data_IF_298419265695
#
_entry.id   IF_298419265695
#
_cell.length_a   1.000
_cell.length_b   1.000
_cell.length_c   1.000
_cell.angle_alpha   90.00
_cell.angle_beta   90.00
_cell.angle_gamma   90.00
#
_symmetry.space_group_name_H-M   'P 1'
#
loop_
_entity.id
_entity.type
_entity.pdbx_description
1 polymer ?
#
# COMPACT_ATOMS: atom_id res chain seq x y z
N UNK A 1 5.43 -22.99 -12.03
CA UNK A 1 6.97 -22.36 -11.00
C UNK A 1 6.03 -21.27 -12.03
N UNK A 2 6.16 -20.05 -12.05
CA UNK A 2 5.62 -18.87 -13.05
C UNK A 2 7.11 -18.49 -13.44
N UNK A 3 7.80 -18.66 -14.45
CA UNK A 3 8.90 -18.05 -15.19
C UNK A 3 8.90 -16.99 -14.75
N UNK A 4 10.31 -16.41 -14.22
CA UNK A 4 9.94 -14.90 -13.67
C UNK A 4 9.84 -14.00 -15.09
N UNK A 5 8.59 -13.21 -14.74
CA UNK A 5 8.54 -12.48 -15.88
C UNK A 5 9.93 -11.56 -16.84
N UNK A 6 9.96 -11.75 -18.23
CA UNK A 6 10.69 -10.84 -18.76
C UNK A 6 11.57 -10.24 -17.73
N UNK A 7 12.82 -10.16 -17.31
CA UNK A 7 13.27 -9.42 -16.53
C UNK A 7 13.50 -7.96 -17.46
N UNK A 8 12.80 -7.06 -16.73
CA UNK A 8 12.08 -5.47 -17.09
C UNK A 8 13.54 -5.07 -17.58
N UNK A 9 14.09 -4.94 -19.12
CA UNK A 9 15.07 -4.91 -19.60
C UNK A 9 15.51 -3.33 -19.30
N UNK A 10 16.55 -3.47 -18.26
CA UNK A 10 17.18 -2.13 -17.86
C UNK A 10 17.71 -1.22 -18.71
N UNK A 11 17.80 -1.42 -19.84
CA UNK A 11 18.49 -0.47 -21.10
C UNK A 11 17.01 0.12 -22.18
N UNK A 12 15.80 -0.73 -21.69
CA UNK A 12 14.60 -0.50 -22.63
C UNK A 12 14.18 1.26 -22.23
N UNK A 13 14.28 1.91 -23.40
CA UNK A 13 14.20 3.21 -22.98
C UNK A 13 12.59 3.55 -23.02
N UNK A 14 11.84 3.07 -24.11
CA UNK A 14 10.60 3.12 -24.45
C UNK A 14 9.64 1.52 -24.08
N UNK A 15 8.44 1.18 -23.68
CA UNK A 15 7.87 0.35 -23.29
C UNK A 15 6.50 0.36 -24.17
N UNK A 16 6.04 0.93 -25.74
CA UNK A 16 5.18 1.14 -25.99
C UNK A 16 4.02 -0.80 -26.53
N UNK A 17 2.84 -0.05 -26.32
CA UNK A 17 2.04 -1.70 -26.83
C UNK A 17 1.78 -1.78 -28.35
N UNK A 18 2.15 -2.86 -28.24
CA UNK A 18 2.34 -3.33 -29.93
C UNK A 18 0.66 -4.12 -30.23
N UNK A 19 -0.19 -3.30 -30.76
CA UNK A 19 -1.29 -3.64 -31.28
C UNK A 19 -1.63 -4.34 -32.63
N UNK A 20 -2.02 -5.42 -32.61
CA UNK A 20 -2.08 -6.49 -33.91
C UNK A 20 -3.25 -6.56 -34.41
N UNK A 21 -4.39 -5.89 -33.90
CA UNK A 21 -5.79 -6.30 -34.19
C UNK A 21 -6.37 -5.31 -35.51
N UNK A 22 -7.16 -5.97 -36.00
CA UNK A 22 -7.34 -5.12 -37.26
C UNK A 22 -8.07 -4.04 -37.26
N UNK A 23 -8.82 -3.73 -35.60
CA UNK A 23 -9.75 -2.64 -35.31
C UNK A 23 -8.35 -1.47 -35.40
N UNK A 24 -7.29 -1.92 -34.67
CA UNK A 24 -6.48 -0.76 -34.03
C UNK A 24 -5.03 -0.47 -34.89
N UNK A 25 -5.49 -1.57 -36.15
CA UNK A 25 -4.38 -1.43 -37.36
C UNK A 25 -5.42 -0.47 -38.88
N UNK A 26 -6.66 -0.39 -38.27
CA UNK A 26 -7.36 0.64 -38.95
C UNK A 26 -6.98 1.77 -39.58
N UNK A 27 -7.26 2.73 -40.64
CA UNK A 27 -6.97 3.77 -40.95
C UNK A 27 -7.06 5.48 -39.41
N UNK A 28 -8.60 4.79 -39.11
CA UNK A 28 -8.73 5.28 -38.41
C UNK A 28 -8.32 5.51 -37.49
N UNK A 29 -7.39 4.91 -36.83
CA UNK A 29 -6.90 4.13 -35.62
C UNK A 29 -4.97 5.01 -35.79
N UNK A 30 -4.88 4.21 -36.65
CA UNK A 30 -3.24 4.68 -37.24
C UNK A 30 -3.40 6.55 -37.43
N UNK A 31 -4.02 6.69 -38.53
CA UNK A 31 -3.94 8.52 -38.38
C UNK A 31 -5.05 9.39 -37.80
N UNK A 32 -5.71 8.75 -37.03
CA UNK A 32 -6.85 9.83 -36.06
C UNK A 32 -5.88 10.30 -34.85
N UNK A 33 -6.60 11.25 -34.59
CA UNK A 33 -5.67 12.14 -33.61
C UNK A 33 -6.57 11.95 -32.43
N UNK A 34 -8.10 11.81 -32.40
CA UNK A 34 -8.80 11.88 -31.60
C UNK A 34 -9.05 10.31 -30.70
N UNK A 35 -8.75 9.78 -31.19
CA UNK A 35 -8.80 8.02 -30.62
C UNK A 35 -7.64 7.93 -29.56
N UNK A 36 -7.77 7.72 -28.73
CA UNK A 36 -6.51 7.66 -27.67
C UNK A 36 -6.87 6.55 -26.49
N UNK A 37 -6.03 5.13 -26.70
CA UNK A 37 -5.99 4.13 -25.80
C UNK A 37 -4.52 3.88 -25.51
N UNK A 38 -4.15 4.77 -25.25
CA UNK A 38 -2.67 5.06 -25.23
C UNK A 38 -2.01 5.27 -23.34
N UNK A 39 -2.09 4.39 -22.72
CA UNK A 39 -1.11 4.36 -21.71
C UNK A 39 0.25 4.11 -21.90
N UNK A 40 1.38 5.42 -21.68
CA UNK A 40 2.69 5.52 -22.36
C UNK A 40 3.66 5.04 -21.11
N UNK A 41 4.60 4.03 -20.91
CA UNK A 41 5.44 4.12 -19.92
C UNK A 41 6.81 4.10 -20.21
N UNK A 42 7.14 5.70 -19.57
CA UNK A 42 8.60 5.93 -20.18
C UNK A 42 9.83 6.40 -18.80
N UNK A 43 10.73 5.75 -18.81
CA UNK A 43 11.98 6.20 -18.35
C UNK A 43 12.41 7.79 -18.14
N UNK A 44 12.70 8.41 -16.71
CA UNK A 44 13.03 9.64 -16.81
C UNK A 44 14.38 9.47 -16.80
N UNK A 45 14.84 10.30 -17.58
CA UNK A 45 16.42 11.01 -17.94
C UNK A 45 16.87 11.07 -16.61
N UNK A 46 18.30 10.66 -16.08
CA UNK A 46 19.19 10.46 -15.33
C UNK A 46 19.17 12.25 -14.58
N UNK A 47 18.99 12.05 -12.78
CA UNK A 47 18.58 13.50 -12.77
C UNK A 47 16.98 14.53 -12.40
N UNK A 48 16.69 13.57 -14.13
CA UNK A 48 15.39 14.52 -14.02
C UNK A 48 13.96 14.08 -12.97
N UNK A 49 13.00 14.95 -12.85
CA UNK A 49 12.21 15.29 -11.75
C UNK A 49 11.20 14.74 -12.81
N UNK A 50 9.78 14.37 -11.94
CA UNK A 50 8.45 14.60 -12.28
C UNK A 50 8.00 15.74 -12.89
N UNK A 51 8.34 16.97 -11.94
CA UNK A 51 7.83 18.46 -12.44
C UNK A 51 8.19 18.58 -14.02
N UNK A 52 9.64 18.85 -14.20
CA UNK A 52 10.08 18.78 -15.42
C UNK A 52 9.28 18.29 -16.72
N UNK A 53 9.42 16.46 -16.34
CA UNK A 53 8.29 15.47 -17.23
C UNK A 53 7.43 16.32 -17.20
N UNK A 54 6.44 16.43 -16.62
CA UNK A 54 5.10 17.14 -16.75
C UNK A 54 5.16 18.52 -17.55
N UNK A 55 6.57 19.60 -17.55
CA UNK A 55 6.57 20.68 -18.13
C UNK A 55 6.74 20.68 -19.23
N UNK A 56 7.41 19.26 -19.98
CA UNK A 56 7.46 19.37 -21.22
C UNK A 56 6.14 18.93 -22.19
N UNK A 57 5.75 17.59 -21.45
CA UNK A 57 4.45 16.79 -21.88
C UNK A 57 3.45 18.21 -22.19
N UNK A 58 3.25 18.98 -21.43
CA UNK A 58 2.69 20.19 -21.31
C UNK A 58 2.26 21.24 -22.66
N UNK A 59 4.20 21.29 -23.39
CA UNK A 59 4.22 22.51 -23.58
C UNK A 59 4.15 22.11 -25.01
N UNK A 60 4.41 20.50 -25.11
CA UNK A 60 4.57 19.41 -26.98
C UNK A 60 2.70 19.09 -26.89
N UNK A 61 2.18 19.08 -25.93
CA UNK A 61 0.42 18.90 -25.79
C UNK A 61 0.50 20.12 -26.24
N UNK A 62 0.86 21.85 -25.63
CA UNK A 62 0.04 22.83 -26.01
C UNK A 62 0.57 23.13 -27.95
N UNK A 63 1.87 22.60 -28.41
CA UNK A 63 2.31 22.69 -29.90
C UNK A 63 0.96 22.22 -30.84
N UNK A 64 1.24 20.73 -30.29
CA UNK A 64 -0.43 20.10 -30.89
C UNK A 64 -0.97 20.10 -31.05
N UNK A 65 -1.67 20.74 -30.00
CA UNK A 65 -3.17 21.77 -29.72
C UNK A 65 -3.81 23.23 -30.81
N UNK A 66 -2.62 23.70 -30.51
CA UNK A 66 -2.10 25.24 -31.54
C UNK A 66 -2.05 24.50 -33.27
N UNK A 67 -1.21 23.56 -33.54
CA UNK A 67 -0.92 22.81 -34.89
C UNK A 67 -2.32 22.42 -35.71
N UNK A 68 -3.30 21.59 -34.67
CA UNK A 68 -4.32 21.06 -34.70
C UNK A 68 -5.68 21.05 -34.23
N UNK A 69 -6.13 22.26 -34.66
CA UNK A 69 -7.50 23.19 -33.73
C UNK A 69 -8.57 22.23 -34.07
N UNK A 70 -8.54 21.12 -35.41
CA UNK A 70 -9.86 20.89 -35.80
C UNK A 70 -9.96 19.79 -35.22
N UNK A 71 -8.58 18.90 -34.35
CA UNK A 71 -9.39 17.99 -33.46
C UNK A 71 -8.82 17.84 -32.02
N UNK A 72 -8.48 19.12 -31.74
CA UNK A 72 -8.83 19.56 -30.59
C UNK A 72 -9.28 20.70 -30.05
N UNK A 73 -10.52 20.58 -29.97
CA UNK A 73 -11.37 21.44 -29.57
C UNK A 73 -11.28 22.19 -28.21
N UNK A 74 -11.30 23.76 -27.74
CA UNK A 74 -11.14 24.07 -26.67
C UNK A 74 -11.70 23.64 -25.57
N UNK A 75 -13.01 23.58 -25.97
CA UNK A 75 -14.06 22.80 -25.21
C UNK A 75 -14.01 21.23 -24.33
N UNK A 76 -12.89 21.09 -25.12
CA UNK A 76 -12.70 19.48 -24.52
C UNK A 76 -11.57 19.37 -22.84
N UNK A 77 -11.00 20.28 -22.64
CA UNK A 77 -10.42 20.69 -22.05
C UNK A 77 -9.46 19.27 -21.87
N UNK A 78 -9.13 18.50 -22.41
CA UNK A 78 -7.95 17.93 -22.35
C UNK A 78 -6.72 18.04 -21.98
N UNK A 79 -6.37 17.22 -20.71
CA UNK A 79 -5.01 17.35 -20.17
C UNK A 79 -3.85 16.04 -20.58
N UNK A 80 -2.58 16.33 -20.97
CA UNK A 80 -1.74 15.37 -20.59
C UNK A 80 -1.02 15.33 -19.11
N UNK A 81 -1.31 14.11 -18.15
CA UNK A 81 -0.08 14.30 -17.19
C UNK A 81 0.26 12.94 -17.16
N UNK A 82 1.92 12.85 -16.55
CA UNK A 82 2.78 11.70 -15.53
C UNK A 82 2.43 11.64 -14.55
N UNK A 83 2.37 10.32 -14.02
CA UNK A 83 2.73 9.65 -12.71
C UNK A 83 3.91 9.14 -12.27
N UNK A 84 4.49 8.92 -11.52
CA UNK A 84 5.58 7.98 -11.09
C UNK A 84 4.50 6.31 -11.38
N UNK A 85 5.34 5.35 -11.71
CA UNK A 85 4.85 3.55 -12.12
C UNK A 85 4.60 3.57 -10.28
N UNK A 86 5.22 3.93 -9.36
CA UNK A 86 5.15 3.57 -7.78
C UNK A 86 3.34 3.65 -7.65
N UNK A 87 3.54 5.08 -7.78
CA UNK A 87 1.68 5.63 -7.26
C UNK A 87 0.63 5.41 -7.96
N UNK A 88 1.12 5.12 -9.45
CA UNK A 88 -0.03 4.94 -9.94
C UNK A 88 -0.53 2.91 -10.07
N UNK A 89 0.49 2.16 -9.43
CA UNK A 89 0.42 0.71 -9.34
C UNK A 89 -0.03 1.03 -7.37
N UNK A 90 0.28 1.44 -6.85
CA UNK A 90 -0.06 1.88 -5.13
C UNK A 90 -1.44 2.28 -5.03
N UNK A 91 -2.06 3.45 -6.28
CA UNK A 91 -2.73 4.37 -5.68
C UNK A 91 -4.22 3.91 -5.42
N UNK A 92 -4.62 2.80 -6.27
CA UNK A 92 -6.09 1.82 -6.20
C UNK A 92 -5.85 1.59 -4.62
N UNK A 93 -4.42 1.13 -4.35
CA UNK A 93 -4.60 -0.11 -3.44
C UNK A 93 -4.37 0.59 -2.47
N UNK A 94 -3.87 1.90 -2.14
CA UNK A 94 -3.57 2.28 -0.86
C UNK A 94 -5.07 3.19 -0.16
N UNK A 95 -6.01 3.77 -0.79
CA UNK A 95 -7.06 3.94 0.25
C UNK A 95 -7.51 2.84 0.72
N UNK A 96 -7.52 1.34 0.24
CA UNK A 96 -7.98 0.41 0.66
C UNK A 96 -7.18 -0.08 1.58
N UNK A 97 -5.68 -0.14 1.63
CA UNK A 97 -4.66 -0.86 2.82
C UNK A 97 -5.08 1.00 3.71
N UNK A 98 -5.39 2.02 4.00
CA UNK A 98 -5.68 2.64 4.69
C UNK A 98 -6.58 2.40 5.67
N UNK A 99 -8.32 1.79 4.79
CA UNK A 99 -9.33 1.53 5.31
C UNK A 99 -8.78 0.14 6.14
N UNK A 100 -8.08 -0.31 5.72
CA UNK A 100 -7.18 -1.89 6.34
C UNK A 100 -6.82 -1.12 7.89
N UNK A 101 -5.65 -0.57 7.43
CA UNK A 101 -5.10 -0.38 8.42
C UNK A 101 -5.70 -0.06 9.81
N UNK A 102 -6.88 0.99 9.20
CA UNK A 102 -7.43 1.82 10.37
C UNK A 102 -8.59 0.48 10.92
N UNK A 103 -8.77 -0.16 10.14
CA UNK A 103 -9.69 -1.54 10.86
C UNK A 103 -8.93 -2.49 11.82
N UNK A 104 -7.69 -2.36 11.30
CA UNK A 104 -6.89 -3.44 11.96
C UNK A 104 -6.38 -2.66 13.76
N UNK A 105 -5.78 -0.70 13.75
CA UNK A 105 -6.16 -0.44 14.81
C UNK A 105 -7.06 -0.22 15.67
N UNK A 106 -8.02 -0.25 15.32
CA UNK A 106 -9.78 -0.63 15.90
C UNK A 106 -10.02 -1.71 16.88
N UNK A 107 -9.98 -2.71 16.01
CA UNK A 107 -8.93 -4.07 16.53
C UNK A 107 -8.01 -4.66 17.45
N UNK A 108 -7.27 -3.73 17.42
CA UNK A 108 -5.82 -3.68 17.97
C UNK A 108 -6.52 -3.06 19.62
N UNK A 109 -7.22 -1.87 19.40
CA UNK A 109 -7.79 -1.55 20.47
C UNK A 109 -8.65 -2.48 21.34
N UNK A 110 -9.59 -3.03 20.86
CA UNK A 110 -10.64 -4.24 21.31
C UNK A 110 -9.88 -5.01 21.83
N UNK A 111 -8.58 -5.86 21.94
CA UNK A 111 -7.89 -6.71 21.80
C UNK A 111 -7.07 -6.03 23.34
N UNK A 112 -6.52 -5.18 23.15
CA UNK A 112 -5.92 -4.39 24.05
C UNK A 112 -6.72 -4.00 25.48
N UNK A 113 -7.68 -3.87 25.36
CA UNK A 113 -9.17 -3.50 26.12
C UNK A 113 -9.48 -4.87 26.38
N UNK A 114 -9.81 -6.21 25.85
CA UNK A 114 -10.11 -7.29 26.67
C UNK A 114 -8.84 -7.77 27.80
N UNK A 115 -7.48 -7.53 26.86
CA UNK A 115 -6.55 -8.17 28.00
C UNK A 115 -6.57 -6.76 28.94
N UNK A 116 -6.42 -5.70 29.26
CA UNK A 116 -6.94 -4.83 30.27
C UNK A 116 -8.21 -5.54 31.05
N UNK A 117 -8.86 -5.69 31.11
CA UNK A 117 -10.53 -6.23 31.26
C UNK A 117 -10.00 -7.92 32.30
N UNK A 118 -8.90 -9.10 31.03
CA UNK A 118 -8.69 -10.07 32.08
C UNK A 118 -7.74 -9.82 32.91
N UNK A 119 -6.20 -9.08 33.09
CA UNK A 119 -5.73 -8.08 34.12
C UNK A 119 -6.56 -8.14 35.35
N UNK A 120 -7.45 -7.07 34.94
CA UNK A 120 -8.54 -6.81 36.04
C UNK A 120 -9.41 -8.04 36.67
N UNK A 121 -9.72 -8.98 36.30
CA UNK A 121 -10.71 -10.06 36.81
C UNK A 121 -9.36 -10.72 37.51
N UNK A 122 -8.28 -11.06 36.79
CA UNK A 122 -7.61 -11.52 37.39
C UNK A 122 -6.79 -11.28 39.05
N UNK A 123 -7.03 -9.90 38.77
CA UNK A 123 -5.89 -8.74 40.02
C UNK A 123 -7.26 -9.26 41.03
N UNK A 124 -8.59 -8.45 40.83
CA UNK A 124 -9.72 -9.18 41.78
C UNK A 124 -9.80 -10.36 42.55
N UNK A 125 -8.89 -11.58 41.43
CA UNK A 125 -9.41 -13.28 42.25
C UNK A 125 -7.88 -12.79 43.15
N UNK A 126 -7.07 -12.51 42.86
CA UNK A 126 -5.94 -12.29 43.96
C UNK A 126 -5.84 -11.69 44.61
N UNK A 127 -7.39 -10.68 44.77
CA UNK A 127 -7.06 -9.86 46.09
C UNK A 127 -7.04 -10.21 47.52
N UNK A 128 -7.11 -11.53 48.08
CA UNK A 128 -7.41 -12.02 48.95
C UNK A 128 -5.94 -12.33 49.37
N UNK A 129 -4.98 -12.94 48.55
CA UNK A 129 -3.57 -13.25 49.11
C UNK A 129 -3.14 -11.44 48.86
N UNK A 130 -3.37 -10.46 47.86
CA UNK A 130 -2.95 -9.38 48.09
C UNK A 130 -3.00 -8.13 49.83
N UNK A 131 -4.04 -8.88 49.97
CA UNK A 131 -4.27 -8.37 51.13
C UNK A 131 -3.35 -8.91 52.25
N UNK A 132 -3.74 -10.29 52.23
CA UNK A 132 -2.49 -10.72 53.27
C UNK A 132 -1.18 -10.21 52.93
N UNK A 133 -0.64 -10.27 52.16
CA UNK A 133 0.48 -9.61 51.98
C UNK A 133 0.67 -8.50 52.20
N UNK A 134 -0.21 -7.50 52.27
CA UNK A 134 -0.40 -6.03 53.02
C UNK A 134 -0.70 -6.31 54.16
N UNK A 135 -1.28 -6.84 55.05
CA UNK A 135 -1.38 -7.28 56.18
C UNK A 135 0.76 -7.64 57.11
N UNK A 136 1.01 -8.32 55.88
CA UNK A 136 2.35 -8.91 56.39
C UNK A 136 3.11 -7.52 56.36
N UNK A 137 2.92 -6.63 56.21
CA UNK A 137 3.32 -5.48 55.73
C UNK A 137 4.18 -4.82 54.13
N UNK A 138 3.75 -5.58 53.31
CA UNK A 138 4.23 -5.65 51.70
C UNK A 138 3.62 -4.35 51.55
N UNK A 139 4.74 -3.23 51.15
CA UNK A 139 4.14 -1.59 50.34
C UNK A 139 3.17 -1.92 49.32
N UNK A 140 2.36 -1.12 49.20
CA UNK A 140 1.26 -0.91 47.77
C UNK A 140 2.41 -0.75 46.72
N UNK A 141 3.40 -0.13 46.74
CA UNK A 141 4.90 -0.29 45.66
C UNK A 141 4.89 -1.29 45.04
N UNK A 142 5.68 -2.48 46.02
CA UNK A 142 6.31 -3.42 45.62
C UNK A 142 4.74 -4.59 44.92
N UNK A 143 4.15 -4.65 45.77
CA UNK A 143 2.50 -5.45 45.26
C UNK A 143 2.36 -4.83 43.35
N UNK A 144 2.22 -3.53 43.00
CA UNK A 144 2.30 -3.27 41.94
C UNK A 144 3.55 -3.48 40.83
N UNK A 145 4.49 -3.26 41.92
CA UNK A 145 5.92 -3.55 40.68
C UNK A 145 5.48 -4.68 40.10
N UNK A 146 5.15 -5.57 41.06
CA UNK A 146 5.59 -7.33 40.64
C UNK A 146 3.94 -7.90 39.69
N UNK A 147 2.78 -6.80 39.69
CA UNK A 147 1.90 -7.39 38.80
C UNK A 147 1.99 -6.28 37.27
N UNK A 148 2.56 -4.96 36.90
CA UNK A 148 3.19 -4.76 36.15
C UNK A 148 4.54 -5.58 35.64
N UNK A 149 5.36 -6.45 35.94
CA UNK A 149 6.55 -6.90 35.61
C UNK A 149 5.84 -8.24 34.73
N UNK A 150 4.26 -9.26 35.69
CA UNK A 150 4.26 -10.06 35.13
C UNK A 150 3.49 -10.27 33.97
N UNK A 151 2.61 -8.37 33.86
CA UNK A 151 1.91 -8.13 32.42
C UNK A 151 2.74 -7.65 31.29
N UNK A 152 4.04 -6.92 31.45
CA UNK A 152 4.93 -6.51 30.84
C UNK A 152 5.62 -7.90 30.35
N UNK A 153 6.02 -9.09 30.90
CA UNK A 153 6.89 -10.26 30.63
C UNK A 153 5.67 -10.51 29.03
N UNK A 154 4.47 -10.97 29.73
CA UNK A 154 3.11 -11.49 28.91
C UNK A 154 2.80 -10.18 27.75
N UNK A 155 2.75 -9.13 27.97
CA UNK A 155 3.08 -8.48 26.47
C UNK A 155 4.09 -8.05 25.43
N UNK A 156 5.23 -8.50 26.24
CA UNK A 156 6.71 -8.34 25.82
C UNK A 156 6.55 -9.91 24.57
N UNK A 157 5.92 -11.10 25.49
CA UNK A 157 6.29 -12.40 24.46
C UNK A 157 5.16 -12.43 23.30
N UNK A 158 4.27 -12.03 23.38
CA UNK A 158 2.79 -11.66 22.99
C UNK A 158 3.58 -11.07 21.67
N UNK A 159 3.72 -9.93 21.94
CA UNK A 159 4.67 -8.70 21.11
C UNK A 159 5.63 -9.65 19.86
N UNK A 160 6.44 -10.44 20.55
CA UNK A 160 7.81 -10.80 20.05
C UNK A 160 7.27 -11.71 18.67
N UNK A 161 6.17 -12.98 19.88
CA UNK A 161 5.43 -14.09 18.49
C UNK A 161 4.25 -12.88 17.57
N UNK A 162 4.16 -12.13 17.58
CA UNK A 162 3.30 -11.09 16.70
C UNK A 162 4.13 -11.01 15.89
N UNK A 163 5.15 -10.04 15.88
CA UNK A 163 6.39 -9.95 15.11
C UNK A 163 7.22 -10.79 14.00
N UNK A 164 7.54 -11.59 15.03
CA UNK A 164 7.63 -13.36 14.36
C UNK A 164 7.42 -13.67 12.92
N UNK A 165 5.65 -13.98 14.08
CA UNK A 165 4.81 -14.91 12.69
C UNK A 165 4.44 -13.29 11.33
N UNK A 166 4.16 -11.96 11.81
CA UNK A 166 4.38 -10.90 10.65
C UNK A 166 4.77 -11.96 9.23
N UNK A 167 5.78 -11.20 8.95
CA UNK A 167 6.74 -12.07 7.67
C UNK A 167 6.25 -12.97 7.21
N UNK A 168 6.28 -14.48 8.21
CA UNK A 168 5.80 -15.43 7.08
C UNK A 168 4.10 -15.66 6.69
N UNK A 169 3.57 -14.66 7.24
CA UNK A 169 1.82 -14.38 7.76
C UNK A 169 2.04 -13.77 6.22
N UNK A 170 2.52 -12.35 5.37
CA UNK A 170 2.71 -11.72 4.51
C UNK A 170 3.08 -12.59 3.40
N UNK A 171 4.19 -13.28 3.72
CA UNK A 171 4.53 -14.47 2.58
C UNK A 171 3.62 -15.18 2.17
N UNK A 172 2.62 -15.87 2.60
CA UNK A 172 1.63 -17.00 2.55
C UNK A 172 0.50 -16.08 2.09
N UNK A 173 -0.08 -15.09 2.30
CA UNK A 173 -1.19 -14.09 1.87
C UNK A 173 -0.57 -13.68 0.27
N UNK A 174 0.79 -13.32 0.71
CA UNK A 174 1.05 -12.52 -1.42
C UNK A 174 1.23 -14.20 -1.96
N UNK A 175 1.82 -15.23 -1.46
CA UNK A 175 1.15 -16.82 -2.49
C UNK A 175 0.23 -17.12 -2.51
N UNK A 176 -1.19 -16.68 -1.51
CA UNK A 176 -2.44 -16.88 -2.16
C UNK A 176 -2.91 -16.09 -2.79
N UNK A 177 -2.61 -14.81 -2.44
CA UNK A 177 -3.33 -13.50 -3.50
C UNK A 177 -2.38 -13.82 -4.97
N UNK A 178 -1.55 -14.27 -4.90
CA UNK A 178 -0.96 -14.51 -6.51
C UNK A 178 -1.51 -15.10 -7.22
N UNK A 179 -2.50 -16.15 -6.53
CA UNK A 179 -3.14 -17.61 -7.43
C UNK A 179 -4.65 -16.77 -7.99
N UNK A 180 -5.01 -15.70 -7.78
CA UNK A 180 -6.32 -15.12 -7.95
C UNK A 180 -5.93 -13.93 -8.85
N UNK A 181 -4.65 -13.39 -8.58
CA UNK A 181 -4.39 -11.91 -9.56
C UNK A 181 -4.38 -12.88 -11.22
N UNK A 182 -4.87 -12.32 -12.28
CA UNK A 182 -5.08 -12.97 -13.50
C UNK A 182 -3.74 -12.44 -14.54
N UNK A 183 -2.85 -11.49 -13.76
CA UNK A 183 -1.28 -11.41 -14.15
C UNK A 183 -0.33 -12.33 -13.40
N UNK A 184 -0.66 -13.75 -12.81
CA UNK A 184 0.33 -14.70 -12.82
C UNK A 184 0.63 -15.23 -14.05
#
# INVERSE_FOLDING_TARGET
VLEPAVPYPAETEIIANVVTSPHHLSATMVTGRVHRMTELFGRLAPGADLASARAELRAVHGAIVKEHPEAYSAKADFQIDAVLMRDQITSRARTVLLVLLAASALVFVIACSNVANLILSRTVRREGELAIRAALGASRSALRRTLLAESLLLCGAGATLGVLSARPMVAILARYAARFSVRA
#
